data_IF_232708954616
#
_entry.id   IF_232708954616
#
_cell.length_a   1.000
_cell.length_b   1.000
_cell.length_c   1.000
_cell.angle_alpha   90.00
_cell.angle_beta   90.00
_cell.angle_gamma   90.00
#
_symmetry.space_group_name_H-M   'P 1'
#
loop_
_entity.id
_entity.type
_entity.pdbx_description
1 polymer ?
#
# COMPACT_ATOMS: atom_id res chain seq x y z
N UNK A 1 -1.65 9.01 -9.54
CA UNK A 1 -0.53 8.03 -9.46
C UNK A 1 -0.63 6.48 -8.44
N UNK A 2 -1.05 6.95 -7.57
CA UNK A 2 -1.36 5.80 -6.60
C UNK A 2 -2.09 4.79 -7.38
N UNK A 3 -3.02 4.66 -8.60
CA UNK A 3 -3.91 3.46 -9.20
C UNK A 3 -2.50 2.62 -9.50
N UNK A 4 -1.15 2.70 -9.82
CA UNK A 4 0.05 1.58 -9.83
C UNK A 4 0.03 0.74 -8.29
N UNK A 5 -0.35 1.38 -7.12
CA UNK A 5 -0.24 0.57 -5.74
C UNK A 5 -1.29 -0.46 -5.69
N UNK A 6 -1.12 -1.63 -5.53
CA UNK A 6 -2.32 -2.09 -5.07
C UNK A 6 -2.16 -2.81 -3.70
N UNK A 7 -3.39 -2.86 -2.87
CA UNK A 7 -3.27 -3.30 -1.33
C UNK A 7 -4.45 -4.05 -1.50
N UNK A 8 -4.24 -5.40 -1.17
CA UNK A 8 -5.05 -7.06 -1.47
C UNK A 8 -4.96 -7.80 -0.86
N UNK A 9 -5.74 -7.92 0.76
CA UNK A 9 -5.09 -8.96 1.58
C UNK A 9 -5.41 -10.37 0.83
N UNK A 10 -5.73 -10.62 -0.09
CA UNK A 10 -5.24 -12.08 -0.98
C UNK A 10 -3.72 -12.13 -1.41
N UNK A 11 -3.23 -10.93 -1.77
CA UNK A 11 -1.60 -10.43 -2.32
C UNK A 11 -0.70 -10.49 -1.06
N UNK A 12 0.41 -11.18 -0.88
CA UNK A 12 1.31 -10.68 0.10
C UNK A 12 0.94 -10.65 1.48
N UNK A 13 -0.58 -11.05 1.76
CA UNK A 13 -1.28 -10.29 3.32
C UNK A 13 -1.48 -9.12 3.15
N UNK A 14 -1.68 -8.26 2.17
CA UNK A 14 -2.70 -6.92 2.38
C UNK A 14 -1.32 -6.11 2.30
N UNK A 15 0.20 -6.24 2.14
CA UNK A 15 1.05 -5.57 1.84
C UNK A 15 0.82 -5.05 0.80
N UNK A 16 1.09 -3.30 0.44
CA UNK A 16 1.10 -2.18 -0.72
C UNK A 16 2.09 -3.45 -1.56
N UNK A 17 1.76 -3.30 -3.13
CA UNK A 17 2.52 -4.14 -4.03
C UNK A 17 2.34 -3.46 -5.55
N UNK A 18 3.36 -3.22 -6.37
CA UNK A 18 2.80 -2.85 -7.74
C UNK A 18 1.79 -3.86 -8.17
N UNK A 19 0.91 -2.74 -8.99
CA UNK A 19 -0.39 -3.33 -9.24
C UNK A 19 0.34 -4.49 -10.30
N UNK A 20 -0.35 -5.79 -10.65
CA UNK A 20 -0.24 -6.79 -11.65
C UNK A 20 1.32 -7.53 -11.43
N UNK A 21 1.95 -7.30 -10.28
CA UNK A 21 2.99 -7.92 -9.74
C UNK A 21 2.96 -8.58 -8.29
N UNK A 22 3.95 -9.35 -7.72
CA UNK A 22 4.17 -9.26 -6.33
C UNK A 22 5.32 -8.88 -5.78
N UNK A 23 5.83 -7.49 -6.35
CA UNK A 23 7.03 -6.55 -6.06
C UNK A 23 6.30 -5.54 -4.76
N UNK A 24 6.77 -6.02 -3.57
CA UNK A 24 6.23 -4.91 -2.81
C UNK A 24 6.85 -3.42 -2.81
N UNK A 25 5.95 -2.71 -2.47
CA UNK A 25 6.46 -1.21 -1.95
C UNK A 25 8.34 -0.70 -1.16
N UNK A 26 7.97 -1.70 -0.03
CA UNK A 26 8.78 -1.70 0.62
C UNK A 26 10.34 -2.09 -0.42
N UNK A 27 10.41 -2.89 -1.21
CA UNK A 27 11.49 -3.60 -1.36
C UNK A 27 12.00 -2.52 -2.68
N UNK A 28 11.06 -1.82 -3.28
CA UNK A 28 11.49 -0.50 -4.10
C UNK A 28 12.19 0.41 -3.13
N UNK A 29 12.33 0.68 -2.09
CA UNK A 29 12.66 1.80 -0.78
C UNK A 29 13.91 1.12 -0.63
N UNK A 30 14.24 -0.55 -0.13
CA UNK A 30 15.43 -1.30 -0.08
C UNK A 30 16.63 -1.33 -0.58
N UNK A 31 16.32 -1.19 -2.04
CA UNK A 31 17.06 -1.19 -3.05
C UNK A 31 17.70 0.25 -3.40
N UNK A 32 16.63 1.05 -3.06
CA UNK A 32 17.22 2.76 -3.08
C UNK A 32 18.17 2.90 -1.74
N UNK A 33 18.09 2.06 -0.72
CA UNK A 33 18.45 2.09 0.10
C UNK A 33 20.01 1.48 -0.18
N UNK A 34 19.85 0.03 -1.01
CA UNK A 34 21.32 0.03 -1.13
C UNK A 34 22.01 0.68 -2.40
N UNK A 35 22.05 1.44 -2.62
CA UNK A 35 22.52 2.10 -3.67
C UNK A 35 22.20 1.65 -5.08
N UNK A 36 21.06 1.29 -5.41
CA UNK A 36 20.34 0.64 -6.48
C UNK A 36 19.78 2.36 -7.00
N UNK A 37 20.45 2.55 -8.15
CA UNK A 37 19.51 3.51 -8.86
C UNK A 37 18.16 2.87 -9.97
N UNK A 38 17.47 3.88 -10.50
CA UNK A 38 15.92 3.25 -11.04
C UNK A 38 16.55 2.45 -12.45
N UNK A 39 17.63 2.67 -12.98
CA UNK A 39 17.94 2.18 -13.80
C UNK A 39 18.56 0.25 -13.57
N UNK A 40 18.71 0.09 -12.61
CA UNK A 40 19.34 -1.15 -11.87
C UNK A 40 18.40 -1.62 -11.31
N UNK A 41 17.41 -0.69 -10.94
CA UNK A 41 16.28 -1.28 -10.23
C UNK A 41 15.16 -2.00 -11.96
N UNK A 42 15.35 -1.29 -12.83
CA UNK A 42 14.57 -2.08 -13.80
C UNK A 42 15.01 -3.20 -14.71
N UNK A 43 16.35 -3.43 -14.44
CA UNK A 43 16.96 -3.97 -14.72
C UNK A 43 16.88 -5.45 -14.18
N UNK A 44 16.85 -5.45 -13.37
CA UNK A 44 16.47 -6.05 -12.18
C UNK A 44 14.89 -6.70 -12.09
N UNK A 45 14.01 -6.01 -12.14
CA UNK A 45 12.72 -5.95 -12.72
C UNK A 45 12.51 -5.36 -13.78
N UNK A 46 12.18 -6.36 -15.11
CA UNK A 46 11.94 -5.74 -16.53
C UNK A 46 10.67 -5.52 -16.53
N UNK A 47 9.68 -6.58 -15.38
CA UNK A 47 8.34 -5.94 -15.72
C UNK A 47 7.74 -4.73 -15.23
N UNK A 48 8.58 -4.00 -14.49
CA UNK A 48 8.29 -2.70 -13.67
C UNK A 48 9.15 -1.42 -15.20
N UNK A 49 8.04 -0.14 -14.71
CA UNK A 49 8.66 0.72 -15.82
C UNK A 49 8.89 2.15 -14.74
N UNK A 50 9.46 2.70 -14.78
CA UNK A 50 9.77 3.93 -13.85
C UNK A 50 8.58 4.76 -13.26
N UNK A 51 7.03 4.91 -13.72
CA UNK A 51 5.91 5.00 -12.82
C UNK A 51 6.08 4.24 -11.59
N UNK A 52 5.95 3.06 -12.01
CA UNK A 52 6.01 2.16 -10.70
C UNK A 52 6.27 2.74 -9.47
N UNK A 53 8.27 2.48 -9.69
CA UNK A 53 9.04 2.92 -8.97
C UNK A 53 8.58 4.45 -8.75
N UNK A 54 8.15 5.63 -8.89
CA UNK A 54 7.76 6.60 -8.32
C UNK A 54 6.76 6.11 -7.49
N UNK A 55 5.60 5.98 -8.50
CA UNK A 55 4.17 5.72 -7.23
C UNK A 55 5.13 4.81 -6.44
N UNK A 56 5.74 3.85 -6.08
CA UNK A 56 6.28 3.07 -4.66
C UNK A 56 6.99 4.22 -3.66
N UNK A 57 7.71 5.75 -4.10
CA UNK A 57 7.76 6.73 -3.95
C UNK A 57 7.13 6.90 -2.71
N UNK A 58 6.39 7.91 -3.84
CA UNK A 58 4.75 8.79 -3.59
C UNK A 58 4.17 7.97 -2.11
N UNK A 59 3.48 6.81 -2.73
CA UNK A 59 3.10 5.78 -1.56
C UNK A 59 3.78 5.69 0.17
N UNK A 60 5.17 5.48 -0.21
CA UNK A 60 6.21 5.76 0.58
C UNK A 60 6.03 6.96 1.68
N UNK A 61 6.05 8.13 0.85
CA UNK A 61 5.67 9.54 1.50
C UNK A 61 4.46 9.64 2.44
N UNK A 62 3.35 8.96 1.91
CA UNK A 62 2.17 9.24 2.42
C UNK A 62 1.56 8.65 3.48
N UNK A 63 2.36 6.91 3.42
CA UNK A 63 2.41 6.32 4.46
C UNK A 63 3.28 6.76 5.67
N UNK A 64 4.61 7.57 5.08
CA UNK A 64 5.51 7.94 6.23
C UNK A 64 4.74 9.26 6.56
N UNK A 65 3.92 9.78 6.39
CA UNK A 65 2.78 10.87 6.41
C UNK A 65 1.70 10.69 7.53
N UNK A 66 1.38 9.47 7.47
CA UNK A 66 0.23 9.35 8.46
C UNK A 66 0.99 9.16 9.89
N UNK A 67 -0.22 9.67 10.81
CA UNK A 67 0.07 9.68 12.32
C UNK A 67 -0.05 8.04 13.07
N UNK A 68 0.34 7.90 14.11
CA UNK A 68 -0.01 6.48 14.57
C UNK A 68 -1.43 6.20 15.07
N UNK A 69 -2.11 7.49 14.62
CA UNK A 69 -3.39 6.50 14.92
C UNK A 69 -4.26 6.36 13.63
N UNK A 70 -3.70 7.24 12.40
CA UNK A 70 -4.27 6.75 11.07
C UNK A 70 -3.97 5.00 10.73
N UNK A 71 -2.54 5.13 10.98
CA UNK A 71 -1.92 4.05 11.21
C UNK A 71 -3.00 2.51 11.65
N UNK A 72 -2.90 2.50 12.70
CA UNK A 72 -3.90 2.09 13.41
C UNK A 72 -5.15 1.77 13.12
N UNK A 73 -6.12 2.92 12.56
CA UNK A 73 -7.31 3.28 11.56
C UNK A 73 -7.35 1.76 10.38
N UNK A 74 -6.05 1.76 10.00
CA UNK A 74 -5.47 1.16 8.75
C UNK A 74 -5.50 -0.36 8.77
N UNK A 75 -5.29 -0.56 10.35
CA UNK A 75 -4.61 -2.15 10.77
C UNK A 75 -5.93 -2.77 10.97
N UNK A 76 -7.19 -1.83 11.39
CA UNK A 76 -8.40 -2.70 12.18
C UNK A 76 -8.59 -2.94 10.78
N UNK A 77 -9.14 -1.72 10.14
CA UNK A 77 -9.78 -1.86 8.71
C UNK A 77 -9.42 -3.16 7.93
N UNK A 78 -8.02 -3.53 8.22
CA UNK A 78 -7.00 -4.54 6.95
C UNK A 78 -7.55 -5.97 7.75
N UNK A 79 -7.55 -5.89 8.92
CA UNK A 79 -7.75 -7.17 10.29
C UNK A 79 -9.71 -7.52 9.93
N UNK A 80 -10.51 -6.24 9.93
CA UNK A 80 -12.06 -6.36 9.94
C UNK A 80 -11.75 -6.93 8.96
N UNK A 81 -11.16 -6.90 7.63
CA UNK A 81 -11.60 -7.30 6.50
C UNK A 81 -11.41 -8.59 5.94
N UNK A 82 -9.79 -8.74 6.46
CA UNK A 82 -9.02 -10.47 6.68
C UNK A 82 -10.27 -11.61 7.80
N UNK A 83 -10.80 -10.90 8.77
CA UNK A 83 -11.91 -11.37 9.31
C UNK A 83 -13.08 -11.63 8.28
N UNK A 84 -13.55 -11.10 7.31
CA UNK A 84 -14.66 -11.43 6.45
C UNK A 84 -15.97 -10.19 7.29
N UNK A 85 -15.27 -9.45 7.90
CA UNK A 85 -16.25 -8.28 8.75
C UNK A 85 -16.15 -6.71 8.40
N UNK A 86 -16.12 -7.37 6.63
CA UNK A 86 -16.03 -5.58 5.81
C UNK A 86 -17.28 -5.16 6.22
N UNK A 87 -17.54 -3.99 7.18
CA UNK A 87 -18.75 -3.13 7.44
C UNK A 87 -18.50 -2.12 6.34
N UNK A 88 -19.52 -2.55 5.37
CA UNK A 88 -20.44 -1.79 4.73
C UNK A 88 -20.37 -0.20 4.78
N UNK A 89 -19.87 0.79 4.29
CA UNK A 89 -19.92 2.24 4.63
C UNK A 89 -21.22 2.49 4.74
N UNK A 90 -22.35 2.40 4.14
CA UNK A 90 -23.72 2.30 4.70
C UNK A 90 -23.91 1.97 6.39
N UNK A 91 -23.19 1.03 6.78
CA UNK A 91 -23.48 0.71 8.18
C UNK A 91 -22.48 1.87 9.45
N UNK A 92 -21.68 2.70 8.99
CA UNK A 92 -20.95 3.51 9.70
C UNK A 92 -21.20 4.83 9.34
N UNK A 93 -22.74 4.87 8.92
CA UNK A 93 -23.44 6.20 9.22
C UNK A 93 -24.06 5.90 10.49
N UNK A 94 -25.05 4.97 10.58
CA UNK A 94 -25.73 5.06 11.50
C UNK A 94 -24.84 5.00 13.11
N UNK A 95 -23.92 5.24 13.50
CA UNK A 95 -23.14 5.40 14.53
C UNK A 95 -22.46 7.04 14.93
N UNK A 96 -23.47 7.78 13.92
CA UNK A 96 -23.15 8.99 14.31
C UNK A 96 -24.25 10.08 14.42
N UNK A 97 -25.31 9.40 14.83
CA UNK A 97 -26.56 9.79 15.15
C UNK A 97 -26.70 9.64 16.28
N UNK A 98 -27.11 10.51 17.21
CA UNK A 98 -27.38 11.11 18.76
C UNK A 98 -26.22 10.15 19.89
N UNK A 99 -25.67 11.91 20.29
CA UNK A 99 -25.24 12.09 21.19
C UNK A 99 -25.50 13.59 21.42
#
# INVERSE_FOLDING_TARGET
MLDRIEINPCILGGKPVIKGTRIPVYLILELLQADYDFQKILDAYPTLQIEDIKAALEYALIDAMLTPEEERILEEGIKEFKEGKAIRLEDLERDRGEY
#
